data_IF_419419023423
#
_entry.id   IF_419419023423
#
_cell.length_a   1.000
_cell.length_b   1.000
_cell.length_c   1.000
_cell.angle_alpha   90.00
_cell.angle_beta   90.00
_cell.angle_gamma   90.00
#
_symmetry.space_group_name_H-M   'P 1'
#
loop_
_entity.id
_entity.type
_entity.pdbx_description
1 polymer ?
#
# COMPACT_ATOMS: atom_id res chain seq x y z
N UNK A 1 63.93 11.08 -12.11
CA UNK A 1 63.89 10.02 -13.68
C UNK A 1 62.78 9.02 -13.71
N UNK A 2 61.80 9.54 -13.76
CA UNK A 2 61.39 8.87 -15.57
C UNK A 2 61.71 7.48 -15.54
N UNK A 3 59.75 6.62 -15.72
CA UNK A 3 59.22 7.27 -16.46
C UNK A 3 58.13 6.59 -16.66
N UNK A 4 56.48 6.93 -17.28
CA UNK A 4 55.31 5.57 -17.21
C UNK A 4 55.59 5.12 -18.80
N UNK A 5 54.63 4.06 -18.50
CA UNK A 5 53.80 3.80 -19.96
C UNK A 5 52.58 2.69 -19.29
N UNK A 6 51.54 2.95 -19.32
CA UNK A 6 50.23 3.12 -20.75
C UNK A 6 50.41 2.16 -20.87
N UNK A 7 49.12 1.02 -21.07
CA UNK A 7 48.72 -0.01 -21.47
C UNK A 7 46.68 0.21 -21.28
N UNK A 8 46.31 0.99 -22.63
CA UNK A 8 45.00 0.97 -22.98
C UNK A 8 44.29 -0.18 -23.92
N UNK A 9 43.21 -0.70 -23.62
CA UNK A 9 42.75 -1.08 -24.13
C UNK A 9 41.22 -1.76 -23.50
N UNK A 10 40.01 -0.92 -23.58
CA UNK A 10 38.93 -1.00 -25.12
C UNK A 10 37.66 -1.72 -24.38
N UNK A 11 36.73 -1.17 -24.55
CA UNK A 11 35.48 -1.96 -24.42
C UNK A 11 34.69 -3.00 -25.19
N UNK A 12 34.28 -3.61 -24.94
CA UNK A 12 33.43 -4.43 -25.73
C UNK A 12 32.02 -4.69 -25.76
N UNK A 13 31.31 -4.04 -26.42
CA UNK A 13 29.96 -3.55 -25.42
C UNK A 13 29.08 -5.07 -26.94
N UNK A 14 28.18 -5.97 -27.29
CA UNK A 14 27.89 -6.84 -27.63
C UNK A 14 26.05 -6.75 -27.82
N UNK A 15 26.06 -5.94 -28.59
CA UNK A 15 24.25 -5.82 -29.41
C UNK A 15 24.32 -6.74 -30.58
N UNK A 16 23.09 -7.85 -30.61
CA UNK A 16 22.34 -7.95 -31.91
C UNK A 16 22.94 -8.82 -32.83
N UNK A 17 22.49 -9.91 -33.83
CA UNK A 17 21.76 -9.36 -34.70
C UNK A 17 20.31 -9.13 -35.02
N UNK A 18 19.60 -8.91 -35.28
CA UNK A 18 18.49 -8.33 -36.05
C UNK A 18 18.10 -9.03 -37.14
N UNK A 19 17.85 -10.29 -37.37
CA UNK A 19 17.53 -10.61 -38.97
C UNK A 19 15.62 -10.68 -39.65
N UNK A 20 16.36 -9.77 -40.56
CA UNK A 20 14.81 -9.60 -41.92
C UNK A 20 14.53 -10.52 -42.76
N UNK A 21 14.06 -10.61 -43.25
CA UNK A 21 13.07 -10.64 -44.73
C UNK A 21 12.61 -11.97 -45.50
N UNK A 22 11.49 -12.38 -45.77
CA UNK A 22 10.93 -13.07 -46.50
C UNK A 22 9.77 -13.18 -46.67
N UNK A 23 9.33 -12.08 -47.55
CA UNK A 23 7.54 -12.25 -48.02
C UNK A 23 7.28 -12.92 -48.84
N UNK A 24 6.27 -13.45 -48.76
CA UNK A 24 5.49 -14.51 -50.09
C UNK A 24 3.73 -13.89 -49.70
N UNK A 25 3.45 -13.76 -50.95
CA UNK A 25 2.25 -13.21 -51.19
C UNK A 25 1.15 -14.44 -51.20
N UNK A 26 -0.43 -14.60 -51.37
CA UNK A 26 -1.20 -15.52 -51.62
C UNK A 26 -2.45 -14.86 -51.22
N UNK A 27 -3.40 -14.10 -52.88
CA UNK A 27 -4.73 -14.22 -52.86
C UNK A 27 -5.63 -13.67 -51.74
N UNK A 28 -6.71 -12.82 -52.04
CA UNK A 28 -7.83 -12.24 -51.59
C UNK A 28 -8.94 -13.57 -52.36
N UNK A 29 -10.03 -13.59 -51.69
CA UNK A 29 -11.69 -13.45 -52.26
C UNK A 29 -12.43 -12.83 -51.22
N UNK A 30 -13.30 -11.99 -51.88
CA UNK A 30 -13.90 -11.55 -51.45
C UNK A 30 -15.86 -12.08 -51.76
N UNK A 31 -16.31 -11.95 -50.86
CA UNK A 31 -18.14 -12.34 -51.40
C UNK A 31 -19.31 -11.88 -49.79
N UNK A 32 -19.87 -11.17 -50.51
CA UNK A 32 -20.65 -10.14 -49.83
C UNK A 32 -22.14 -10.74 -50.47
N UNK A 33 -23.24 -10.96 -49.67
CA UNK A 33 -24.70 -10.60 -49.70
C UNK A 33 -25.21 -10.34 -48.34
N UNK A 34 -25.67 -9.72 -48.38
CA UNK A 34 -26.99 -9.13 -46.91
C UNK A 34 -28.12 -9.85 -47.59
N UNK A 35 -29.11 -9.99 -46.64
CA UNK A 35 -30.17 -10.21 -47.31
C UNK A 35 -31.44 -9.26 -46.10
N UNK A 36 -31.86 -8.49 -46.21
CA UNK A 36 -32.43 -7.65 -45.12
C UNK A 36 -33.91 -8.54 -46.02
N UNK A 37 -34.91 -8.64 -44.86
CA UNK A 37 -36.31 -8.77 -45.33
C UNK A 37 -37.29 -8.00 -44.07
N UNK A 38 -38.45 -7.16 -44.67
CA UNK A 38 -39.39 -5.89 -44.22
C UNK A 38 -40.44 -6.87 -43.80
N UNK A 39 -41.04 -6.29 -43.08
CA UNK A 39 -42.52 -6.32 -42.37
C UNK A 39 -43.64 -6.50 -43.48
N UNK A 40 -44.71 -6.94 -42.99
CA UNK A 40 -46.64 -6.82 -42.46
C UNK A 40 -47.02 -7.88 -42.37
N UNK A 41 -48.22 -8.02 -42.06
CA UNK A 41 -48.95 -8.86 -40.53
C UNK A 41 -49.94 -9.90 -41.66
N UNK A 42 -50.60 -10.77 -41.01
CA UNK A 42 -51.97 -10.80 -41.25
C UNK A 42 -52.24 -12.08 -39.94
N UNK A 43 -53.64 -11.72 -39.14
CA UNK A 43 -54.43 -11.91 -38.34
C UNK A 43 -55.28 -13.22 -38.16
N UNK A 44 -55.45 -14.68 -37.19
CA UNK A 44 -56.53 -15.15 -37.07
C UNK A 44 -56.16 -16.45 -36.53
N UNK A 45 -56.69 -16.55 -35.34
CA UNK A 45 -57.56 -17.33 -34.60
C UNK A 45 -57.60 -17.62 -33.26
N UNK A 46 -58.19 -17.08 -32.63
CA UNK A 46 -58.51 -17.56 -31.13
C UNK A 46 -58.96 -19.02 -30.88
N UNK A 47 -58.34 -19.26 -29.67
CA UNK A 47 -58.72 -20.29 -29.70
C UNK A 47 -58.76 -20.41 -28.27
N UNK A 48 -59.82 -20.38 -26.87
CA UNK A 48 -59.84 -20.47 -26.00
C UNK A 48 -59.30 -21.92 -25.37
N UNK A 49 -58.43 -21.33 -24.27
CA UNK A 49 -57.38 -22.13 -23.50
C UNK A 49 -58.45 -21.94 -21.98
N UNK A 50 -58.56 -23.20 -21.26
CA UNK A 50 -60.00 -23.31 -19.92
C UNK A 50 -58.14 -22.55 -19.02
N UNK A 51 -59.10 -22.05 -17.39
CA UNK A 51 -58.52 -21.73 -16.90
C UNK A 51 -58.47 -23.27 -15.90
N UNK A 52 -57.18 -23.66 -16.14
CA UNK A 52 -56.48 -24.87 -14.94
C UNK A 52 -55.99 -23.35 -14.02
N UNK A 53 -56.34 -23.23 -12.65
CA UNK A 53 -55.58 -22.32 -11.19
C UNK A 53 -54.74 -23.34 -10.69
N UNK A 54 -53.99 -23.10 -10.87
CA UNK A 54 -52.11 -23.58 -10.00
C UNK A 54 -51.90 -22.27 -9.25
N UNK A 55 -52.09 -22.51 -8.22
CA UNK A 55 -51.97 -21.74 -7.00
C UNK A 55 -49.97 -21.34 -7.47
N UNK A 56 -49.61 -20.53 -7.63
CA UNK A 56 -48.49 -19.62 -7.52
C UNK A 56 -48.25 -18.87 -6.87
N UNK A 57 -47.36 -19.50 -5.55
CA UNK A 57 -46.81 -19.05 -4.39
C UNK A 57 -45.86 -17.83 -4.74
N UNK A 58 -45.82 -16.73 -4.99
CA UNK A 58 -45.14 -15.71 -4.92
C UNK A 58 -44.39 -15.76 -3.97
N UNK A 59 -43.04 -16.36 -3.94
CA UNK A 59 -42.25 -15.85 -2.81
C UNK A 59 -41.74 -14.74 -3.32
N UNK A 60 -42.47 -13.74 -2.05
CA UNK A 60 -42.10 -12.82 -1.92
C UNK A 60 -40.67 -12.28 -1.81
N UNK A 61 -39.35 -12.14 -2.48
CA UNK A 61 -38.36 -12.49 -2.15
C UNK A 61 -38.13 -10.61 -2.04
N UNK A 62 -38.42 -10.46 -0.14
CA UNK A 62 -38.06 -9.52 0.66
C UNK A 62 -36.37 -9.11 0.26
N UNK A 63 -36.02 -8.66 -0.56
CA UNK A 63 -34.47 -7.86 -0.92
C UNK A 63 -34.86 -6.79 -0.02
N UNK A 64 -34.23 -7.61 1.86
CA UNK A 64 -33.58 -6.68 2.66
C UNK A 64 -32.90 -5.58 2.15
N UNK A 65 -33.18 -4.71 1.50
CA UNK A 65 -31.76 -3.31 1.92
C UNK A 65 -31.30 -3.71 3.25
N UNK A 66 -30.13 -3.75 3.40
CA UNK A 66 -29.43 -3.92 4.61
C UNK A 66 -28.73 -2.35 4.57
N UNK A 67 -29.49 -1.15 5.10
CA UNK A 67 -29.49 0.23 5.59
C UNK A 67 -27.94 -0.01 6.32
N UNK A 68 -26.97 0.31 5.12
CA UNK A 68 -25.72 0.73 4.91
C UNK A 68 -25.61 1.64 6.53
N UNK A 69 -25.07 1.16 7.78
CA UNK A 69 -25.22 2.48 8.82
C UNK A 69 -24.05 2.79 8.37
N UNK A 70 -23.17 3.60 7.80
CA UNK A 70 -22.10 4.67 6.74
C UNK A 70 -22.14 5.12 8.10
N UNK A 71 -20.73 4.69 9.03
CA UNK A 71 -20.04 5.24 10.36
C UNK A 71 -19.80 6.62 9.73
N UNK A 72 -19.63 7.65 10.34
CA UNK A 72 -19.32 9.04 9.74
C UNK A 72 -18.17 8.77 10.24
N UNK A 73 -17.08 9.37 9.08
CA UNK A 73 -15.88 10.01 9.25
C UNK A 73 -15.16 10.48 10.25
N UNK A 74 -14.00 10.18 11.08
CA UNK A 74 -13.20 10.43 11.71
C UNK A 74 -12.93 11.82 11.68
N UNK A 75 -13.34 12.58 12.20
CA UNK A 75 -12.37 14.44 11.90
C UNK A 75 -11.18 14.66 13.04
N UNK A 76 -10.66 14.97 11.87
CA UNK A 76 -9.01 15.36 12.44
C UNK A 76 -8.46 16.43 12.37
N UNK A 77 -7.25 16.80 13.09
CA UNK A 77 -6.60 17.98 13.54
C UNK A 77 -5.27 17.85 13.20
N UNK A 78 -4.50 18.85 13.45
CA UNK A 78 -5.05 20.15 12.60
C UNK A 78 -5.06 20.53 11.07
N UNK A 79 -6.02 20.80 10.79
CA UNK A 79 -6.81 21.13 9.73
C UNK A 79 -5.69 21.58 8.61
N UNK A 80 -4.80 22.50 9.47
CA UNK A 80 -3.82 23.36 8.69
C UNK A 80 -3.08 22.28 8.03
N UNK A 81 -2.56 21.35 8.37
CA UNK A 81 -1.87 20.61 7.70
C UNK A 81 -2.27 20.27 6.31
N UNK A 82 -3.29 20.07 5.41
CA UNK A 82 -3.85 20.46 4.54
C UNK A 82 -3.34 21.99 3.20
N UNK A 83 -3.33 22.94 3.91
CA UNK A 83 -2.19 24.23 3.16
C UNK A 83 -1.53 23.71 3.04
N UNK A 84 0.04 23.19 2.96
CA UNK A 84 0.95 22.73 2.56
C UNK A 84 0.50 22.45 0.77
N UNK A 85 1.07 22.89 -0.22
CA UNK A 85 0.93 22.83 -1.59
C UNK A 85 1.62 22.00 -1.97
N UNK A 86 3.24 21.58 -1.47
CA UNK A 86 3.88 20.42 -1.36
C UNK A 86 4.52 19.71 -0.41
N UNK A 87 4.47 18.55 -0.50
CA UNK A 87 4.88 17.90 0.34
C UNK A 87 6.32 17.69 1.02
N UNK A 88 6.54 17.78 2.10
CA UNK A 88 7.91 18.36 3.01
C UNK A 88 8.93 17.25 2.59
N UNK A 89 10.20 17.75 2.48
CA UNK A 89 11.23 17.21 2.14
C UNK A 89 12.87 17.73 2.98
N UNK A 90 13.11 15.87 3.76
CA UNK A 90 14.00 16.62 4.40
C UNK A 90 14.36 17.59 5.28
N UNK A 91 13.50 17.78 6.00
CA UNK A 91 13.26 18.52 7.10
C UNK A 91 14.49 18.23 8.26
N UNK A 92 14.52 16.90 8.48
CA UNK A 92 15.82 16.63 9.44
C UNK A 92 16.46 16.01 8.33
N UNK A 93 17.93 16.15 8.48
CA UNK A 93 19.15 15.62 8.09
C UNK A 93 19.64 14.44 8.95
N UNK A 94 20.36 13.39 8.22
CA UNK A 94 21.35 12.65 9.28
C UNK A 94 22.36 13.37 10.13
N UNK A 95 22.69 14.30 10.05
CA UNK A 95 23.71 15.16 10.52
C UNK A 95 23.20 15.52 12.03
N UNK A 96 21.90 15.69 11.86
CA UNK A 96 20.76 16.67 12.83
C UNK A 96 19.30 16.07 12.77
N UNK A 97 19.36 15.18 12.82
CA UNK A 97 18.40 14.51 13.19
C UNK A 97 17.29 14.65 14.19
N UNK A 98 15.76 14.68 14.11
CA UNK A 98 15.17 15.09 14.91
C UNK A 98 14.85 13.55 16.26
N UNK A 99 14.73 14.27 17.27
CA UNK A 99 14.82 13.26 18.87
C UNK A 99 12.96 12.78 19.12
N UNK A 100 12.91 12.32 18.19
CA UNK A 100 11.13 11.41 18.91
C UNK A 100 11.19 10.80 19.92
N UNK A 101 9.78 10.55 20.30
CA UNK A 101 9.75 9.85 21.24
C UNK A 101 8.63 8.53 21.26
N UNK A 102 9.10 7.34 21.07
CA UNK A 102 7.99 6.25 21.32
C UNK A 102 6.56 5.79 21.76
N UNK A 103 5.67 6.32 21.47
CA UNK A 103 4.46 6.34 22.07
C UNK A 103 3.75 4.47 21.86
N UNK A 104 3.66 3.49 21.47
CA UNK A 104 3.56 2.06 21.32
C UNK A 104 4.14 1.70 20.66
N UNK A 105 4.25 -0.04 20.80
CA UNK A 105 5.14 -0.99 19.73
C UNK A 105 4.08 -2.40 20.15
N UNK A 106 3.42 -2.93 19.47
CA UNK A 106 2.56 -3.33 19.37
C UNK A 106 3.03 -4.70 17.87
N UNK A 107 2.77 -5.96 18.44
CA UNK A 107 3.36 -7.18 17.42
C UNK A 107 1.58 -7.39 16.75
N UNK A 108 1.45 -7.31 15.12
CA UNK A 108 0.32 -7.04 15.05
C UNK A 108 0.29 -8.18 13.96
N UNK A 109 1.12 -9.44 14.10
CA UNK A 109 1.23 -10.82 13.50
C UNK A 109 1.11 -11.80 14.47
N UNK A 110 -0.07 -13.25 14.24
CA UNK A 110 -0.23 -14.27 15.17
C UNK A 110 1.38 -15.40 15.36
N UNK A 111 0.78 -15.88 16.02
CA UNK A 111 1.71 -16.86 16.31
C UNK A 111 2.88 -17.88 15.06
N UNK A 112 2.02 -17.85 14.11
CA UNK A 112 2.10 -18.73 13.14
C UNK A 112 3.16 -17.79 12.16
N UNK A 113 2.89 -16.85 12.07
CA UNK A 113 3.93 -15.81 11.34
C UNK A 113 4.98 -16.35 11.25
N UNK A 114 5.95 -16.71 9.69
CA UNK A 114 7.12 -16.53 9.53
C UNK A 114 8.46 -15.89 10.22
N UNK A 115 7.86 -14.48 10.53
CA UNK A 115 8.69 -13.81 11.13
C UNK A 115 7.57 -12.59 12.00
N UNK A 116 8.42 -11.60 13.15
CA UNK A 116 7.59 -10.86 13.76
C UNK A 116 7.46 -9.53 13.23
N UNK A 117 6.12 -9.12 12.64
CA UNK A 117 5.85 -7.67 12.56
C UNK A 117 5.68 -6.81 13.30
N UNK A 118 5.80 -5.94 13.91
CA UNK A 118 5.42 -4.39 14.60
C UNK A 118 4.75 -3.42 13.94
N UNK A 119 3.70 -2.95 14.70
CA UNK A 119 2.93 -1.75 14.80
C UNK A 119 3.74 -0.74 15.33
N UNK A 120 4.64 0.47 15.27
CA UNK A 120 4.91 1.47 16.02
C UNK A 120 4.66 2.96 15.98
N UNK A 121 4.21 3.18 16.90
CA UNK A 121 3.73 4.68 16.95
C UNK A 121 5.03 5.88 17.81
N UNK A 122 5.46 6.52 16.70
CA UNK A 122 6.43 7.77 17.16
C UNK A 122 5.66 9.13 17.20
N UNK A 123 5.93 9.68 17.95
CA UNK A 123 5.34 11.50 18.53
C UNK A 123 6.75 12.04 17.79
N UNK A 124 6.51 12.51 17.14
CA UNK A 124 7.12 13.63 16.61
C UNK A 124 6.98 15.26 16.94
N UNK A 125 5.67 15.45 17.91
CA UNK A 125 5.26 16.90 18.17
C UNK A 125 4.75 17.56 17.20
N UNK A 126 4.25 17.37 15.59
CA UNK A 126 4.32 18.04 14.73
C UNK A 126 5.74 18.63 14.15
N UNK A 127 6.57 18.84 14.55
CA UNK A 127 7.91 19.19 13.97
C UNK A 127 8.12 18.27 12.64
N UNK A 128 8.02 16.87 12.07
CA UNK A 128 8.40 16.62 11.40
C UNK A 128 7.01 15.96 10.23
N UNK A 129 6.59 16.88 9.98
CA UNK A 129 4.90 16.39 9.55
C UNK A 129 5.28 15.94 7.78
N UNK A 130 4.66 15.16 7.32
CA UNK A 130 4.80 14.42 6.15
C UNK A 130 3.31 14.25 5.39
N UNK A 131 3.78 13.31 4.51
CA UNK A 131 2.06 13.23 2.84
C UNK A 131 2.12 11.52 3.27
N UNK A 132 1.21 11.06 2.69
CA UNK A 132 1.05 9.59 2.48
C UNK A 132 1.58 9.16 1.58
N UNK A 133 2.44 8.46 2.10
CA UNK A 133 3.24 7.39 1.31
C UNK A 133 4.68 8.14 1.24
N UNK A 134 4.89 9.01 1.51
CA UNK A 134 6.28 9.49 2.26
C UNK A 134 7.44 8.12 3.26
N UNK A 135 8.49 8.29 3.27
CA UNK A 135 9.03 7.54 4.40
C UNK A 135 9.87 8.30 4.77
N UNK A 136 10.18 8.12 6.47
CA UNK A 136 11.05 8.25 7.59
C UNK A 136 12.19 7.32 7.37
N UNK A 137 13.25 8.36 7.73
CA UNK A 137 14.34 7.29 7.97
C UNK A 137 14.82 7.50 9.82
N UNK A 138 15.09 6.33 9.97
CA UNK A 138 15.53 6.15 11.51
C UNK A 138 17.03 5.84 11.23
N UNK A 139 17.51 6.13 12.34
CA UNK A 139 18.75 6.20 12.89
C UNK A 139 19.01 5.24 13.97
N UNK A 140 19.35 4.27 14.34
CA UNK A 140 19.50 3.60 15.40
C UNK A 140 20.61 3.92 16.28
N UNK A 141 20.42 3.44 17.42
CA UNK A 141 21.62 3.62 18.42
C UNK A 141 22.68 2.93 17.95
N UNK A 142 23.68 3.22 18.90
CA UNK A 142 25.39 2.83 18.34
C UNK A 142 26.20 2.92 17.12
N UNK A 143 27.08 2.89 17.13
CA UNK A 143 27.99 2.79 15.96
C UNK A 143 27.68 2.03 14.88
N UNK A 144 28.35 2.22 13.91
CA UNK A 144 28.89 1.69 12.88
C UNK A 144 29.48 0.54 12.50
N UNK A 145 29.45 -0.92 11.92
CA UNK A 145 29.98 -1.78 12.31
C UNK A 145 31.53 -1.85 11.70
N UNK A 146 31.00 -0.79 10.04
CA UNK A 146 31.99 -0.90 9.08
C UNK A 146 32.68 0.79 9.46
N UNK A 147 32.38 1.83 9.83
CA UNK A 147 33.38 2.84 10.24
C UNK A 147 33.31 3.43 11.56
N UNK A 148 33.84 2.44 12.62
CA UNK A 148 34.09 2.85 14.03
C UNK A 148 34.06 4.60 14.11
N UNK A 149 33.46 4.93 15.61
CA UNK A 149 32.99 6.35 15.42
C UNK A 149 32.42 7.36 14.41
N UNK A 150 31.03 6.57 13.90
CA UNK A 150 30.10 6.98 13.29
C UNK A 150 29.17 6.51 13.90
N UNK A 151 28.29 7.26 13.17
CA UNK A 151 26.81 6.73 13.82
C UNK A 151 26.06 5.65 12.64
N UNK A 152 25.27 4.90 13.33
CA UNK A 152 24.40 4.21 12.37
C UNK A 152 24.26 4.51 11.28
N UNK A 153 23.98 3.94 9.99
CA UNK A 153 23.61 4.89 8.86
C UNK A 153 22.27 4.73 8.81
N UNK A 154 21.05 5.53 8.28
CA UNK A 154 19.50 5.69 8.10
C UNK A 154 19.05 4.57 7.59
N UNK A 155 17.92 4.01 8.12
CA UNK A 155 17.29 3.13 7.14
C UNK A 155 15.74 3.74 7.24
N UNK A 156 15.39 3.88 5.93
CA UNK A 156 14.25 4.40 5.75
C UNK A 156 12.96 2.95 5.68
N UNK A 157 11.91 3.53 6.06
CA UNK A 157 10.71 3.14 6.65
C UNK A 157 9.53 3.73 5.86
N UNK A 158 8.74 2.76 5.39
CA UNK A 158 7.59 3.97 4.65
C UNK A 158 6.54 4.08 6.02
N UNK A 159 5.91 5.08 6.19
CA UNK A 159 5.14 5.34 7.07
C UNK A 159 3.29 4.96 6.58
N UNK A 160 2.75 4.25 7.91
CA UNK A 160 1.94 3.46 7.74
C UNK A 160 0.70 4.39 8.07
N UNK A 161 0.80 5.20 8.60
CA UNK A 161 -0.41 6.46 9.00
C UNK A 161 -0.77 7.47 7.79
N UNK A 162 -1.50 8.28 8.44
CA UNK A 162 -1.91 9.27 7.34
C UNK A 162 -1.27 10.76 8.00
N UNK A 163 -1.03 11.61 7.49
CA UNK A 163 -0.93 13.39 7.82
C UNK A 163 -1.26 13.43 8.98
N UNK A 164 -2.26 12.94 9.68
CA UNK A 164 -2.66 13.17 11.30
C UNK A 164 -2.27 12.34 11.73
N UNK A 165 -1.75 11.37 11.90
CA UNK A 165 -1.22 9.54 12.39
C UNK A 165 -1.98 8.88 13.16
N UNK A 166 -2.33 8.21 14.00
CA UNK A 166 -2.91 7.00 14.88
C UNK A 166 -4.05 7.72 15.93
N UNK A 167 -3.78 9.24 16.43
CA UNK A 167 -4.20 9.83 17.26
C UNK A 167 -5.17 10.87 16.60
N UNK A 168 -4.96 11.02 15.25
CA UNK A 168 -5.85 12.47 14.53
C UNK A 168 -5.46 13.43 14.84
N UNK A 169 -4.41 14.03 15.51
CA UNK A 169 -4.14 15.04 16.20
C UNK A 169 -2.37 15.71 15.47
N UNK A 170 -2.05 15.04 14.36
CA UNK A 170 -0.98 15.54 13.23
C UNK A 170 0.31 15.26 14.20
N UNK A 171 -0.16 15.29 15.48
CA UNK A 171 1.52 14.37 15.90
C UNK A 171 1.84 13.32 15.94
N UNK A 172 1.78 12.60 15.81
CA UNK A 172 2.41 11.25 15.09
C UNK A 172 2.70 10.35 14.22
N UNK A 173 3.52 9.77 14.21
CA UNK A 173 3.50 8.81 13.22
C UNK A 173 3.86 7.45 12.80
N UNK A 174 3.09 6.41 12.26
CA UNK A 174 3.29 5.00 11.90
C UNK A 174 4.23 4.41 11.72
N UNK A 175 5.21 3.54 12.14
CA UNK A 175 5.68 2.33 10.80
C UNK A 175 5.14 1.32 11.06
N UNK A 176 5.76 0.10 10.49
CA UNK A 176 5.33 -1.17 9.85
C UNK A 176 6.98 -1.61 10.03
N UNK A 177 7.05 -2.24 10.86
CA UNK A 177 8.39 -3.01 10.59
C UNK A 177 7.96 -4.64 10.74
N UNK A 178 8.91 -5.16 9.81
CA UNK A 178 9.25 -6.72 9.67
C UNK A 178 10.85 -6.64 10.62
N UNK A 179 11.09 -7.15 11.55
CA UNK A 179 12.16 -7.89 12.54
C UNK A 179 13.38 -8.22 11.68
N UNK A 180 13.96 -8.37 11.35
CA UNK A 180 14.89 -9.03 10.07
C UNK A 180 15.94 -9.86 11.50
N UNK A 181 15.87 -11.51 11.47
CA UNK A 181 16.24 -12.20 11.98
C UNK A 181 17.28 -13.04 11.36
N UNK A 182 18.13 -12.90 11.49
CA UNK A 182 19.15 -14.58 10.85
C UNK A 182 19.05 -15.71 11.11
N UNK A 183 18.75 -16.66 10.88
CA UNK A 183 18.90 -18.08 10.56
C UNK A 183 19.73 -18.68 9.73
N UNK A 184 20.99 -19.40 10.31
CA UNK A 184 21.48 -20.21 9.75
C UNK A 184 21.08 -20.96 8.72
N UNK A 185 21.17 -21.03 8.15
CA UNK A 185 20.58 -22.25 6.73
C UNK A 185 21.20 -23.40 6.59
N UNK A 186 21.84 -23.91 7.40
CA UNK A 186 22.22 -25.62 7.55
C UNK A 186 21.30 -25.80 8.71
N UNK A 187 21.85 -25.36 10.14
CA UNK A 187 21.44 -25.57 11.59
C UNK A 187 19.84 -25.19 11.93
N UNK A 188 19.43 -24.28 10.80
CA UNK A 188 18.39 -23.23 11.63
C UNK A 188 18.59 -22.95 12.94
N UNK A 189 19.68 -22.50 13.68
CA UNK A 189 20.28 -21.76 14.75
C UNK A 189 20.25 -20.23 14.54
N UNK A 190 19.31 -19.46 15.56
CA UNK A 190 19.26 -17.99 15.41
C UNK A 190 20.75 -17.50 15.72
N UNK A 191 21.53 -16.29 15.07
CA UNK A 191 22.35 -15.88 14.93
C UNK A 191 22.30 -14.38 15.40
N UNK A 192 22.54 -14.28 16.84
CA UNK A 192 22.10 -12.91 17.39
C UNK A 192 23.07 -11.92 16.82
N UNK A 193 24.45 -11.92 16.35
CA UNK A 193 25.14 -11.12 15.59
C UNK A 193 24.97 -10.79 14.80
N UNK A 194 23.90 -11.54 13.66
CA UNK A 194 23.63 -10.98 12.16
C UNK A 194 22.66 -10.64 11.80
N UNK A 195 21.54 -10.05 13.19
CA UNK A 195 20.38 -9.43 13.53
C UNK A 195 20.41 -8.13 12.61
N UNK A 196 19.11 -7.76 12.06
CA UNK A 196 19.12 -6.22 11.58
C UNK A 196 18.82 -5.17 12.72
N UNK A 197 20.00 -4.74 13.15
CA UNK A 197 19.94 -3.32 14.19
C UNK A 197 18.75 -2.68 14.21
N UNK A 198 18.48 -1.97 12.95
CA UNK A 198 17.60 -0.77 13.44
C UNK A 198 16.12 -1.48 13.17
N UNK A 199 15.96 -2.98 12.73
CA UNK A 199 14.48 -3.60 12.64
C UNK A 199 14.13 -4.07 14.26
N UNK A 200 15.35 -4.70 14.59
CA UNK A 200 14.89 -4.99 15.80
C UNK A 200 15.13 -3.76 17.40
N UNK A 201 15.84 -2.80 16.69
CA UNK A 201 15.52 -1.72 17.94
C UNK A 201 14.34 -1.03 17.83
N UNK A 202 13.98 -0.72 16.67
CA UNK A 202 12.64 -0.23 16.73
C UNK A 202 11.12 -1.57 17.84
N UNK A 203 11.67 -2.72 17.42
CA UNK A 203 10.25 -3.87 17.42
C UNK A 203 11.09 -4.07 19.10
N UNK A 204 11.60 -3.84 19.41
CA UNK A 204 12.37 -3.69 21.33
C UNK A 204 12.17 -2.81 21.31
N UNK A 205 11.64 -1.67 21.26
CA UNK A 205 11.40 0.16 21.55
C UNK A 205 10.49 -0.01 22.58
N UNK A 206 10.25 0.74 23.89
CA UNK A 206 9.19 0.68 24.93
C UNK A 206 8.62 2.17 24.83
N UNK A 207 7.56 2.26 25.45
CA UNK A 207 6.93 4.17 25.36
C UNK A 207 7.40 4.21 26.28
N UNK A 208 8.25 5.83 25.37
CA UNK A 208 8.82 6.56 26.19
C UNK A 208 10.71 6.50 25.79
N UNK A 209 10.58 5.67 25.06
CA UNK A 209 12.27 5.60 24.24
C UNK A 209 12.17 6.78 23.34
N UNK A 210 13.58 7.08 23.49
CA UNK A 210 13.74 8.07 22.15
C UNK A 210 14.48 7.30 21.11
N UNK A 211 14.01 7.66 19.66
CA UNK A 211 14.53 7.14 18.30
C UNK A 211 14.14 8.43 17.66
N UNK A 212 15.94 8.70 16.92
CA UNK A 212 16.82 9.30 15.86
C UNK A 212 15.82 9.42 14.85
N UNK A 213 15.17 10.61 14.15
CA UNK A 213 14.02 10.08 13.01
C UNK A 213 14.93 11.43 12.11
N UNK A 214 14.81 11.41 10.43
CA UNK A 214 15.16 11.92 9.45
C UNK A 214 14.12 12.29 8.24
N UNK A 215 14.10 13.03 7.57
CA UNK A 215 13.16 13.04 6.74
C UNK A 215 11.98 14.02 6.95
N UNK A 216 10.69 13.95 6.49
CA UNK A 216 10.41 13.17 5.73
C UNK A 216 11.14 12.79 4.16
N UNK A 217 11.02 11.91 3.62
CA UNK A 217 11.39 11.74 2.00
C UNK A 217 10.68 10.51 0.92
N UNK A 218 11.06 10.78 -0.11
CA UNK A 218 10.43 9.76 -1.12
C UNK A 218 9.01 11.08 -1.50
N UNK A 219 8.83 11.05 -3.05
CA UNK A 219 7.91 11.49 -3.94
C UNK A 219 6.71 10.36 -4.88
N UNK A 220 7.74 9.37 -4.57
CA UNK A 220 7.15 7.91 -5.94
C UNK A 220 5.72 7.51 -5.51
N UNK A 221 5.60 7.89 -4.47
CA UNK A 221 4.27 7.15 -3.43
C UNK A 221 3.74 8.10 -2.85
N UNK A 222 3.58 9.18 -3.35
CA UNK A 222 2.19 10.72 -3.17
C UNK A 222 1.39 10.28 -4.13
N UNK A 223 0.06 10.31 -3.15
CA UNK A 223 -1.01 10.28 -3.70
C UNK A 223 -1.75 10.69 -4.71
N UNK A 224 -2.37 10.70 -5.68
CA UNK A 224 -2.63 12.28 -6.67
C UNK A 224 -3.76 11.99 -6.15
N UNK A 225 -4.00 13.40 -5.74
CA UNK A 225 -5.70 13.97 -4.97
C UNK A 225 -5.97 14.57 -6.02
N UNK A 226 -5.43 14.91 -7.63
CA UNK A 226 -6.31 15.95 -8.76
C UNK A 226 -7.40 15.42 -8.98
N UNK A 227 -7.45 14.21 -8.90
CA UNK A 227 -8.97 13.12 -9.61
C UNK A 227 -9.41 12.35 -7.98
N UNK A 228 -10.76 13.38 -7.57
CA UNK A 228 -11.11 12.30 -6.14
C UNK A 228 -12.00 10.94 -6.66
N UNK A 229 -12.64 10.51 -8.08
CA UNK A 229 -12.63 9.53 -8.48
C UNK A 229 -11.71 8.88 -8.98
N UNK A 230 -10.03 8.87 -8.95
CA UNK A 230 -9.42 8.00 -9.63
C UNK A 230 -9.80 6.72 -9.01
N UNK A 231 -9.46 5.66 -10.19
CA UNK A 231 -9.15 4.20 -9.41
C UNK A 231 -7.77 4.02 -8.55
N UNK A 232 -7.51 3.56 -7.49
CA UNK A 232 -6.01 3.28 -7.32
C UNK A 232 -5.86 1.54 -7.21
N UNK A 233 -5.13 1.13 -7.43
CA UNK A 233 -4.85 -0.56 -7.85
C UNK A 233 -3.31 -0.58 -6.64
N UNK A 234 -3.66 -0.93 -5.44
CA UNK A 234 -2.78 -0.94 -4.75
C UNK A 234 -2.44 -2.78 -4.39
N UNK A 235 -0.75 -2.79 -4.75
CA UNK A 235 -0.50 -3.79 -4.76
C UNK A 235 1.03 -4.17 -3.38
N UNK A 236 0.34 -5.12 -2.56
CA UNK A 236 1.03 -5.16 -1.37
C UNK A 236 1.84 -6.36 -1.19
N UNK A 237 3.09 -6.44 -0.74
CA UNK A 237 3.56 -7.67 0.16
C UNK A 237 4.46 -7.56 1.25
N UNK A 238 4.02 -8.08 2.78
CA UNK A 238 4.44 -8.33 4.04
C UNK A 238 4.18 -6.82 4.09
N UNK A 239 5.55 -5.59 4.78
CA UNK A 239 5.17 -4.57 5.07
C UNK A 239 4.88 -3.47 4.23
N UNK A 240 5.15 -3.40 2.99
CA UNK A 240 4.61 -2.93 1.68
C UNK A 240 3.27 -2.17 1.49
N UNK A 241 2.38 -3.02 2.94
CA UNK A 241 1.03 -2.35 3.17
C UNK A 241 1.13 -1.34 3.94
N UNK A 242 1.78 -0.42 4.08
CA UNK A 242 2.27 0.61 4.99
C UNK A 242 1.83 2.07 4.01
N UNK A 243 2.24 2.40 3.36
CA UNK A 243 1.77 3.49 2.38
C UNK A 243 0.22 3.40 1.99
N UNK A 244 -0.27 2.42 1.46
CA UNK A 244 -1.65 1.89 1.68
C UNK A 244 -2.42 2.03 2.83
N UNK A 245 -1.98 1.65 3.95
CA UNK A 245 -2.95 2.35 4.88
C UNK A 245 -2.98 3.45 5.17
N UNK A 246 -2.39 3.92 4.67
CA UNK A 246 -2.45 5.82 5.27
C UNK A 246 -3.59 6.11 4.23
N UNK A 247 -3.22 5.72 2.77
CA UNK A 247 -4.09 5.94 1.56
C UNK A 247 -5.38 5.87 2.05
N UNK A 248 -6.06 4.58 2.49
CA UNK A 248 -7.31 3.81 2.73
C UNK A 248 -7.94 4.45 3.87
N UNK A 249 -6.69 4.92 4.87
CA UNK A 249 -7.52 5.93 5.88
C UNK A 249 -7.91 7.32 5.90
N UNK A 250 -6.78 8.13 4.68
CA UNK A 250 -7.15 9.10 4.34
C UNK A 250 -8.86 9.17 3.39
N UNK A 251 -8.34 7.87 2.33
CA UNK A 251 -10.10 7.90 1.47
C UNK A 251 -11.39 7.25 2.27
N UNK A 252 -11.16 6.24 3.38
CA UNK A 252 -12.48 6.33 4.20
C UNK A 252 -12.67 6.26 5.40
N UNK A 253 -11.35 6.54 6.60
CA UNK A 253 -11.56 6.78 7.71
C UNK A 253 -11.71 8.10 7.95
N UNK A 254 -10.82 9.24 7.45
CA UNK A 254 -10.92 10.39 8.03
C UNK A 254 -12.12 11.40 7.28
N UNK A 255 -12.40 12.53 8.18
CA UNK A 255 -13.03 13.49 7.54
C UNK A 255 -12.02 14.83 7.20
N UNK A 256 -11.68 14.63 5.80
CA UNK A 256 -10.54 15.65 5.15
C UNK A 256 -11.43 16.50 4.51
N UNK A 257 -11.96 17.75 4.83
CA UNK A 257 -12.59 18.62 3.70
C UNK A 257 -12.63 18.94 2.09
N UNK A 258 -10.83 18.75 2.11
CA UNK A 258 -10.34 18.90 0.84
C UNK A 258 -9.96 17.72 -0.10
N UNK A 259 -10.42 16.66 0.47
CA UNK A 259 -10.26 15.21 -0.24
C UNK A 259 -11.62 14.69 0.39
N UNK A 260 -12.54 14.11 -0.89
CA UNK A 260 -13.89 13.29 -0.47
C UNK A 260 -13.44 12.20 -1.92
N UNK A 261 -12.80 10.93 -1.39
CA UNK A 261 -12.93 9.74 -2.41
C UNK A 261 -14.14 9.69 -2.83
N UNK A 262 -14.42 9.25 -4.17
CA UNK A 262 -15.40 8.77 -4.64
C UNK A 262 -15.38 7.76 -5.36
N UNK A 263 -14.17 7.62 -5.75
CA UNK A 263 -13.18 6.45 -6.88
C UNK A 263 -13.15 5.08 -6.34
N UNK A 264 -12.19 4.20 -7.02
CA UNK A 264 -12.19 3.09 -7.03
C UNK A 264 -11.21 2.67 -5.72
N UNK A 265 -11.06 2.11 -4.87
CA UNK A 265 -9.65 1.39 -4.26
C UNK A 265 -9.66 0.40 -4.48
N UNK A 266 -8.85 -0.50 -4.96
CA UNK A 266 -8.15 -2.19 -4.56
C UNK A 266 -7.15 -2.54 -4.45
N UNK A 267 -7.57 -2.91 -3.38
CA UNK A 267 -6.31 -3.19 -2.67
C UNK A 267 -6.04 -4.92 -2.39
N UNK A 268 -4.49 -5.49 -2.96
CA UNK A 268 -4.27 -6.63 -3.25
C UNK A 268 -2.92 -7.01 -2.12
N UNK A 269 -3.38 -7.77 -1.26
CA UNK A 269 -1.96 -8.03 0.15
C UNK A 269 -1.44 -9.61 -0.17
N UNK A 270 -0.23 -9.41 -0.26
CA UNK A 270 0.21 -10.67 -0.57
C UNK A 270 1.46 -11.00 0.96
N UNK A 271 0.59 -11.87 1.92
CA UNK A 271 1.28 -12.51 3.03
C UNK A 271 1.66 -14.12 2.96
N UNK A 272 2.58 -14.44 4.15
CA UNK A 272 2.95 -16.12 4.01
C UNK A 272 1.76 -16.79 4.28
N UNK A 273 0.97 -16.17 5.36
CA UNK A 273 -0.02 -17.29 6.02
C UNK A 273 -1.17 -16.23 6.59
N UNK A 274 -2.37 -16.88 7.47
CA UNK A 274 -3.57 -16.19 7.93
C UNK A 274 -2.99 -15.41 9.02
N UNK A 275 -2.03 -15.82 10.01
CA UNK A 275 -1.48 -14.89 10.86
C UNK A 275 -0.23 -14.10 10.50
N UNK A 276 0.07 -13.87 9.04
CA UNK A 276 0.87 -12.69 8.72
C UNK A 276 -0.29 -11.72 8.05
N UNK A 277 -1.20 -11.73 8.50
CA UNK A 277 -1.71 -10.29 7.30
C UNK A 277 -2.38 -9.43 8.55
N UNK A 278 -1.75 -8.11 7.74
CA UNK A 278 -1.90 -6.89 8.48
C UNK A 278 -2.73 -5.73 8.36
N UNK A 279 -3.53 -5.20 9.18
CA UNK A 279 -3.98 -4.42 9.02
C UNK A 279 -5.94 -5.14 8.72
N UNK A 280 -6.30 -6.06 8.98
CA UNK A 280 -6.74 -7.69 8.10
C UNK A 280 -8.36 -6.88 8.77
N UNK A 281 -8.33 -6.36 10.03
CA UNK A 281 -9.85 -6.30 10.80
C UNK A 281 -10.22 -4.49 9.90
N UNK A 282 -9.07 -3.50 10.12
CA UNK A 282 -9.18 -2.14 9.16
C UNK A 282 -9.84 -2.34 7.98
N UNK A 283 -9.09 -3.12 7.24
CA UNK A 283 -9.39 -3.12 5.99
C UNK A 283 -10.74 -4.32 5.17
N UNK A 284 -11.50 -5.01 5.93
CA UNK A 284 -12.43 -6.11 6.19
C UNK A 284 -13.39 -4.85 6.03
N UNK A 285 -13.56 -4.07 7.29
CA UNK A 285 -14.51 -2.37 8.01
C UNK A 285 -14.78 -1.96 6.79
N UNK A 286 -13.18 -1.66 5.95
CA UNK A 286 -13.39 -0.66 4.35
C UNK A 286 -14.86 -1.22 3.28
N UNK A 287 -14.18 -2.54 3.45
CA UNK A 287 -15.33 -3.69 2.75
C UNK A 287 -17.04 -3.36 3.33
N UNK A 288 -16.72 -3.30 4.58
CA UNK A 288 -18.46 -3.61 4.93
C UNK A 288 -19.39 -2.06 4.83
N UNK A 289 -18.29 -1.12 4.95
CA UNK A 289 -18.80 0.32 5.14
C UNK A 289 -18.84 0.96 3.17
N UNK A 290 -17.80 0.49 2.95
CA UNK A 290 -17.57 0.91 1.10
C UNK A 290 -17.72 -0.07 -0.15
N UNK A 291 -18.79 -0.92 0.01
CA UNK A 291 -18.47 -2.04 -0.86
C UNK A 291 -18.30 -1.85 -2.47
N UNK A 292 -18.86 -0.43 -2.87
CA UNK A 292 -18.79 0.34 -4.15
C UNK A 292 -17.65 0.79 -4.87
N UNK A 293 -17.30 1.38 -3.63
CA UNK A 293 -15.89 2.17 -3.40
C UNK A 293 -14.36 1.08 -3.23
N UNK A 294 -14.50 0.11 -2.45
CA UNK A 294 -13.08 -0.78 -1.65
C UNK A 294 -13.51 -2.14 -2.29
N UNK A 295 -12.12 -2.60 -2.95
CA UNK A 295 -12.15 -3.98 -2.85
C UNK A 295 -10.67 -4.38 -2.37
N UNK A 296 -11.10 -5.10 -1.93
CA UNK A 296 -9.72 -6.43 -1.21
C UNK A 296 -9.63 -7.65 -1.41
N UNK A 297 -8.40 -8.32 -1.64
CA UNK A 297 -7.88 -9.66 -2.42
C UNK A 297 -6.44 -9.94 -1.37
N UNK A 298 -6.41 -10.74 -0.67
CA UNK A 298 -5.41 -11.47 0.21
C UNK A 298 -4.81 -12.46 -0.68
N UNK A 299 -3.70 -12.66 -1.08
CA UNK A 299 -2.69 -13.47 -1.69
C UNK A 299 -2.22 -14.16 -0.29
N UNK A 300 -2.25 -15.60 -0.80
CA UNK A 300 -1.57 -16.60 0.46
C UNK A 300 -0.75 -17.71 -0.14
N UNK A 301 0.44 -17.33 0.26
CA UNK A 301 1.48 -18.38 -0.37
C UNK A 301 1.14 -19.77 0.45
#
# INVERSE_FOLDING_TARGET
>A
MASAALGTQVAAAALAPVGSDGFLKGSSRKGNNSLNFRSKPWVGKSLAWEKTQQSRHLNKVFCMSVQQASKSKVAVKPVELENAKEPPLNLYKPKEPYTATIVSVERIVGPKAPGETCHIVIDHGGNVPYWEGQSYGVIPPGENPKKPGSPNTVRLYSIASTRYGDSFDGKTASLCVRRAVYYDPETGKEDPSKKGICSNFLCDSKPGDKVQITGPSGKIMLLPEDDPNATHIMIATGTGVAPYRGYLRRMFMEDVSTYKFGGLAWLFLGVANSDSLLYDEEFTNYLQQYPDNFRFCVLQA
#
